data_IF_533141059406
#
_entry.id   IF_533141059406
#
_cell.length_a   1.000
_cell.length_b   1.000
_cell.length_c   1.000
_cell.angle_alpha   90.00
_cell.angle_beta   90.00
_cell.angle_gamma   90.00
#
_symmetry.space_group_name_H-M   'P 1'
#
loop_
_entity.id
_entity.type
_entity.pdbx_description
1 polymer ?
#
# COMPACT_ATOMS: atom_id res chain seq x y z
N UNK A 1 18.55 4.07 18.22
CA UNK A 1 18.23 4.73 17.35
C UNK A 1 17.20 5.26 17.60
N UNK A 2 17.15 6.64 17.94
CA UNK A 2 15.51 6.67 18.41
C UNK A 2 14.82 7.27 17.88
N UNK A 3 13.37 6.92 17.86
CA UNK A 3 12.32 6.02 17.31
C UNK A 3 12.03 7.75 16.24
N UNK A 4 12.24 8.93 16.82
CA UNK A 4 12.08 9.92 16.48
C UNK A 4 12.24 10.99 15.44
N UNK A 5 13.28 10.28 15.24
CA UNK A 5 14.22 10.77 13.68
C UNK A 5 14.30 9.80 12.61
N UNK A 6 13.42 8.43 12.61
CA UNK A 6 12.80 7.53 11.88
C UNK A 6 11.69 8.49 11.08
N UNK A 7 10.70 8.97 11.73
CA UNK A 7 9.13 9.59 11.16
C UNK A 7 9.91 10.86 10.61
N UNK A 8 10.52 11.49 10.92
CA UNK A 8 11.31 12.96 10.43
C UNK A 8 12.03 12.45 8.94
N UNK A 9 12.54 11.78 8.98
CA UNK A 9 13.13 10.91 7.16
C UNK A 9 12.38 10.50 6.30
N UNK A 10 11.20 9.72 7.06
CA UNK A 10 10.60 8.98 6.04
C UNK A 10 9.51 9.98 5.52
N UNK A 11 8.87 11.23 6.55
CA UNK A 11 8.60 12.36 5.64
C UNK A 11 9.45 13.33 4.81
N UNK A 12 10.48 13.36 5.31
CA UNK A 12 11.23 14.17 3.86
C UNK A 12 11.20 13.19 2.70
N UNK A 13 11.48 12.03 2.85
CA UNK A 13 11.57 10.97 1.42
C UNK A 13 10.04 11.29 1.00
N UNK A 14 8.80 11.12 1.32
CA UNK A 14 7.70 11.72 0.66
C UNK A 14 7.71 12.67 0.08
N UNK A 15 8.42 13.48 1.00
CA UNK A 15 8.00 15.15 0.42
C UNK A 15 9.15 15.62 -0.99
N UNK A 16 10.23 14.45 -1.08
CA UNK A 16 11.02 14.67 -2.23
C UNK A 16 10.32 14.11 -3.41
N UNK A 17 9.83 12.33 -3.01
CA UNK A 17 9.39 12.02 -4.17
C UNK A 17 8.24 13.11 -4.40
N UNK A 18 6.95 13.58 -4.21
CA UNK A 18 6.25 14.19 -4.60
C UNK A 18 6.52 15.24 -5.23
N UNK A 19 7.91 15.84 -5.01
CA UNK A 19 8.54 16.82 -5.76
C UNK A 19 8.60 16.60 -7.37
N UNK A 20 9.30 14.89 -7.03
CA UNK A 20 9.73 14.18 -7.99
C UNK A 20 8.70 13.63 -9.00
N UNK A 21 7.74 13.48 -8.38
CA UNK A 21 6.33 13.67 -9.40
C UNK A 21 5.54 14.29 -10.43
N UNK A 22 5.88 15.67 -9.01
CA UNK A 22 5.33 17.16 -10.07
C UNK A 22 6.05 17.76 -10.96
N UNK A 23 7.63 17.37 -10.75
CA UNK A 23 8.32 18.00 -12.42
C UNK A 23 8.49 16.61 -13.48
N UNK A 24 7.95 15.46 -13.30
CA UNK A 24 7.47 14.38 -14.21
C UNK A 24 6.41 15.02 -14.90
N UNK A 25 5.63 14.87 -14.32
CA UNK A 25 4.02 15.56 -14.56
C UNK A 25 3.89 16.84 -15.79
N UNK A 26 5.08 18.04 -15.28
CA UNK A 26 5.33 18.75 -16.21
C UNK A 26 5.26 18.37 -17.73
N UNK A 27 5.82 17.10 -18.07
CA UNK A 27 5.45 16.59 -19.24
C UNK A 27 4.35 16.04 -19.66
N UNK A 28 3.79 16.25 -19.10
CA UNK A 28 2.46 15.37 -19.37
C UNK A 28 1.30 16.54 -19.44
N UNK A 29 1.48 17.88 -19.96
CA UNK A 29 0.28 18.83 -19.95
C UNK A 29 0.05 18.46 -18.01
N UNK A 30 0.38 18.51 -17.30
CA UNK A 30 0.26 18.57 -15.95
C UNK A 30 -1.17 17.62 -15.49
N UNK A 31 -1.00 16.53 -16.35
CA UNK A 31 -1.87 15.27 -16.32
C UNK A 31 -1.14 14.11 -15.71
N UNK A 32 -2.04 13.45 -14.46
CA UNK A 32 -0.99 12.40 -13.63
C UNK A 32 -1.17 11.14 -14.60
N UNK A 33 -0.15 10.85 -15.24
CA UNK A 33 -0.43 9.11 -16.13
C UNK A 33 0.29 8.46 -14.94
N UNK A 34 -0.25 6.77 -15.52
CA UNK A 34 0.30 5.70 -15.55
C UNK A 34 2.09 5.58 -14.46
N UNK A 35 2.59 6.06 -15.58
CA UNK A 35 4.06 6.53 -15.38
C UNK A 35 4.42 6.99 -14.04
N UNK A 36 4.32 8.44 -13.71
CA UNK A 36 3.77 8.89 -12.67
C UNK A 36 3.57 8.55 -11.42
N UNK A 37 2.29 7.64 -11.41
CA UNK A 37 1.36 6.91 -10.60
C UNK A 37 2.74 5.62 -9.94
N UNK A 38 3.23 5.07 -10.96
CA UNK A 38 4.52 4.71 -10.26
C UNK A 38 5.38 4.39 -10.21
N UNK A 39 5.86 5.79 -9.87
CA UNK A 39 6.92 6.72 -9.29
C UNK A 39 6.41 7.10 -7.93
N UNK A 40 5.39 6.92 -7.96
CA UNK A 40 4.92 7.37 -6.04
C UNK A 40 5.01 6.01 -5.13
N UNK A 41 6.25 5.67 -4.83
CA UNK A 41 6.60 4.15 -4.16
C UNK A 41 6.43 4.53 -2.55
N UNK A 42 6.65 5.50 -2.04
CA UNK A 42 6.30 6.03 -0.30
C UNK A 42 4.85 6.16 -0.46
N UNK A 43 4.26 6.59 -1.27
CA UNK A 43 2.86 7.29 -0.89
C UNK A 43 1.90 5.39 -0.84
N UNK A 44 2.31 4.65 -1.87
CA UNK A 44 1.73 3.52 -1.77
C UNK A 44 1.82 2.76 -0.78
N UNK A 45 3.43 2.87 -0.09
CA UNK A 45 3.72 2.20 1.12
C UNK A 45 3.16 2.63 2.37
N UNK A 46 2.58 4.15 2.30
CA UNK A 46 2.04 4.74 3.38
C UNK A 46 0.32 4.27 3.07
N UNK A 47 -0.23 4.33 2.31
CA UNK A 47 -1.41 3.47 1.97
C UNK A 47 -1.31 2.14 2.50
N UNK A 48 -0.38 1.11 2.12
CA UNK A 48 -0.47 -0.32 2.55
C UNK A 48 -0.07 -0.09 3.67
N UNK A 49 -0.05 0.66 4.50
CA UNK A 49 0.28 0.57 6.21
C UNK A 49 -1.08 0.66 6.80
N UNK A 50 -1.86 2.21 6.02
CA UNK A 50 -2.94 2.64 6.38
C UNK A 50 -4.23 1.65 6.05
N UNK A 51 -4.18 0.58 5.13
CA UNK A 51 -4.87 -0.52 5.16
C UNK A 51 -4.61 -2.00 5.66
N UNK A 52 -3.75 -1.83 6.37
CA UNK A 52 -3.08 -3.02 7.07
C UNK A 52 -4.27 -2.30 8.29
N UNK A 53 -3.33 -1.43 9.15
CA UNK A 53 -4.38 -0.50 10.29
C UNK A 53 -6.03 -0.80 9.84
N UNK A 54 -6.08 -0.16 9.14
CA UNK A 54 -7.68 0.22 8.80
C UNK A 54 -8.01 -0.55 7.37
N UNK A 55 -7.97 -1.80 7.20
CA UNK A 55 -8.90 -2.94 6.23
C UNK A 55 -9.61 -1.98 5.46
N UNK A 56 -9.94 -1.91 4.16
CA UNK A 56 -11.14 -0.86 3.53
C UNK A 56 -12.73 -2.58 3.80
N UNK A 57 -11.87 -3.77 3.39
CA UNK A 57 -13.23 -4.66 3.90
C UNK A 57 -13.06 -5.30 4.93
N UNK A 58 -13.34 -5.32 6.37
CA UNK A 58 -13.32 -6.33 7.36
C UNK A 58 -13.39 -7.98 7.06
N UNK A 59 -12.58 -8.31 6.48
CA UNK A 59 -12.74 -9.99 6.36
C UNK A 59 -13.07 -10.24 5.08
N UNK A 60 -12.59 -11.50 4.35
CA UNK A 60 -12.92 -11.83 3.22
C UNK A 60 -14.06 -13.72 3.39
N UNK A 61 -14.90 -14.18 3.44
CA UNK A 61 -15.52 -15.06 3.83
C UNK A 61 -15.61 -16.13 2.57
N UNK A 62 -15.60 -17.16 2.49
CA UNK A 62 -15.52 -18.38 1.32
C UNK A 62 -16.72 -19.09 2.01
N UNK A 63 -17.29 -19.78 1.40
CA UNK A 63 -18.42 -20.40 1.29
C UNK A 63 -17.88 -21.64 1.32
N UNK A 64 -17.90 -22.75 2.48
CA UNK A 64 -17.18 -24.29 2.32
C UNK A 64 -18.22 -24.94 1.65
N UNK A 65 -17.78 -25.52 0.30
CA UNK A 65 -18.31 -26.38 -0.89
C UNK A 65 -18.39 -28.03 -0.71
N UNK A 66 -17.60 -28.43 0.53
CA UNK A 66 -17.43 -29.82 1.05
C UNK A 66 -17.03 -29.82 2.63
N UNK A 67 -17.28 -30.51 3.01
CA UNK A 67 -17.14 -30.63 4.66
C UNK A 67 -15.82 -31.22 5.17
N UNK A 68 -15.47 -29.99 5.90
CA UNK A 68 -13.64 -30.58 6.56
C UNK A 68 -13.58 -31.26 7.29
N UNK A 69 -14.56 -31.96 7.46
CA UNK A 69 -14.57 -32.93 8.46
C UNK A 69 -14.54 -34.22 8.38
N UNK A 70 -14.64 -34.79 7.53
CA UNK A 70 -14.64 -35.99 6.65
C UNK A 70 -13.42 -36.93 6.31
N UNK A 71 -12.26 -36.17 6.86
CA UNK A 71 -10.93 -36.95 6.85
C UNK A 71 -10.02 -36.95 8.02
N UNK A 72 -11.38 -37.06 8.94
CA UNK A 72 -10.55 -37.75 10.45
C UNK A 72 -11.12 -38.77 11.03
N UNK A 73 -11.79 -39.57 10.33
CA UNK A 73 -12.53 -40.79 10.93
C UNK A 73 -12.59 -41.81 9.81
N UNK A 74 -11.34 -41.86 8.85
CA UNK A 74 -11.01 -43.18 8.44
C UNK A 74 -9.17 -43.64 8.23
N UNK A 75 -8.55 -43.34 9.75
CA UNK A 75 -7.42 -44.12 9.60
C UNK A 75 -7.00 -45.04 11.01
#
# INVERSE_FOLDING_TARGET
MDGKNGLVLTFVKFLTQQKGVVEAKKGSDGKLTWNEIQMMKYTWRVAQELMRFTPPISGNFRQVTRDMLTYTLIV
#
